data_IF_566483572852
#
_entry.id   IF_566483572852
#
_cell.length_a   1.000
_cell.length_b   1.000
_cell.length_c   1.000
_cell.angle_alpha   90.00
_cell.angle_beta   90.00
_cell.angle_gamma   90.00
#
_symmetry.space_group_name_H-M   'P 1'
#
loop_
_entity.id
_entity.type
_entity.pdbx_description
1 polymer ?
#
# COMPACT_ATOMS: atom_id res chain seq x y z
N UNK A 1 21.51 -22.11 -0.21
CA UNK A 1 20.82 -21.20 0.07
C UNK A 1 21.66 -19.53 0.08
N UNK A 2 20.98 -18.82 -1.46
CA UNK A 2 21.44 -17.67 -1.55
C UNK A 2 21.36 -16.81 -0.73
N UNK A 3 22.45 -15.76 -0.31
CA UNK A 3 22.01 -14.63 0.69
C UNK A 3 21.19 -13.92 0.22
N UNK A 4 20.04 -13.36 0.49
CA UNK A 4 19.38 -12.56 -0.26
C UNK A 4 19.89 -11.35 0.63
N UNK A 5 19.79 -10.03 -0.74
CA UNK A 5 20.53 -8.86 -0.57
C UNK A 5 19.67 -8.44 0.34
N UNK A 6 20.47 -7.44 0.97
CA UNK A 6 19.56 -6.23 2.22
C UNK A 6 18.69 -5.32 1.37
N UNK A 7 17.62 -5.81 0.67
CA UNK A 7 16.55 -4.71 0.04
C UNK A 7 15.13 -4.68 0.79
N UNK A 8 15.11 -3.67 0.61
CA UNK A 8 13.33 -3.63 0.90
C UNK A 8 12.74 -3.40 -0.42
N UNK A 9 11.62 -4.29 0.17
CA UNK A 9 10.10 -4.53 -1.46
C UNK A 9 9.36 -3.04 -0.74
N UNK A 10 9.33 -2.33 -2.02
CA UNK A 10 8.04 -1.12 -1.61
C UNK A 10 7.23 -1.24 -2.83
N UNK A 11 5.55 -1.26 -2.49
CA UNK A 11 4.33 -1.38 -2.77
C UNK A 11 3.90 -0.46 -2.92
N UNK A 12 2.83 0.12 -3.80
CA UNK A 12 2.19 1.21 -4.24
C UNK A 12 0.76 0.64 -4.93
N UNK A 13 -0.29 0.13 -3.86
CA UNK A 13 -1.68 0.09 -4.67
C UNK A 13 -2.13 0.49 -4.74
N UNK A 14 -2.72 1.01 -5.74
CA UNK A 14 -4.10 2.23 -5.99
C UNK A 14 -5.74 1.03 -5.77
N UNK A 15 -6.67 1.76 -5.18
CA UNK A 15 -7.79 1.38 -5.09
C UNK A 15 -8.55 2.56 -5.57
N UNK A 16 -9.57 1.86 -6.58
CA UNK A 16 -11.14 2.45 -7.18
C UNK A 16 -12.53 2.12 -5.92
N UNK A 17 -12.69 2.55 -5.86
CA UNK A 17 -14.17 2.13 -5.02
C UNK A 17 -15.17 2.28 -6.15
N UNK A 18 -16.03 1.32 -6.47
CA UNK A 18 -17.34 1.18 -7.22
C UNK A 18 -18.22 1.98 -6.69
N UNK A 19 -18.92 3.02 -8.01
CA UNK A 19 -19.84 4.07 -6.90
C UNK A 19 -20.66 3.62 -6.29
N UNK A 20 -21.95 2.49 -6.74
CA UNK A 20 -22.45 1.70 -6.00
C UNK A 20 -22.46 1.69 -4.60
N UNK A 21 -20.74 1.29 -4.00
CA UNK A 21 -20.85 1.59 -2.55
C UNK A 21 -21.02 2.67 -1.98
N UNK A 22 -21.10 3.84 -2.48
CA UNK A 22 -21.43 5.03 -1.55
C UNK A 22 -22.92 4.95 -1.56
N UNK A 23 -24.07 3.95 -2.10
CA UNK A 23 -25.49 4.29 -2.03
C UNK A 23 -25.76 3.38 -1.17
N UNK A 24 -24.60 2.44 -0.46
CA UNK A 24 -25.16 1.73 1.12
C UNK A 24 -25.50 2.94 2.05
N UNK A 25 -26.37 2.17 2.79
CA UNK A 25 -26.35 2.73 4.68
C UNK A 25 -25.16 2.86 5.24
N UNK A 26 -25.24 3.85 6.01
CA UNK A 26 -23.94 4.54 6.22
C UNK A 26 -23.37 4.23 7.01
N UNK A 27 -24.06 3.01 7.62
CA UNK A 27 -23.75 1.95 9.16
C UNK A 27 -22.69 1.54 8.23
N UNK A 28 -23.09 0.20 7.25
CA UNK A 28 -22.44 -0.43 6.56
C UNK A 28 -21.13 0.47 6.02
N UNK A 29 -21.43 1.30 5.24
CA UNK A 29 -20.17 1.96 4.80
C UNK A 29 -18.89 2.24 6.09
N UNK A 30 -19.25 2.62 7.09
CA UNK A 30 -18.78 3.06 8.00
C UNK A 30 -17.94 1.53 8.23
N UNK A 31 -18.85 0.74 8.70
CA UNK A 31 -18.50 -0.81 9.82
C UNK A 31 -17.02 -1.58 8.09
N UNK A 32 -17.54 -0.61 6.86
CA UNK A 32 -16.41 -1.94 5.92
C UNK A 32 -14.99 -1.04 6.40
N UNK A 33 -15.09 0.09 5.98
CA UNK A 33 -14.37 1.41 6.44
C UNK A 33 -13.22 0.73 7.40
N UNK A 34 -14.02 0.35 8.55
CA UNK A 34 -13.51 0.25 10.17
C UNK A 34 -12.87 -0.91 10.02
N UNK A 35 -13.40 -1.83 9.33
CA UNK A 35 -12.81 -3.20 9.04
C UNK A 35 -11.31 -3.03 8.29
N UNK A 36 -11.16 -2.47 7.44
CA UNK A 36 -10.07 -2.44 6.20
C UNK A 36 -9.18 -1.36 7.15
N UNK A 37 -9.64 -0.43 7.94
CA UNK A 37 -8.80 0.30 8.65
C UNK A 37 -8.10 -0.53 9.34
N UNK A 38 -8.21 -1.34 10.54
CA UNK A 38 -8.20 -2.28 11.36
C UNK A 38 -7.25 -2.97 10.96
N UNK A 39 -7.12 -3.59 9.62
CA UNK A 39 -6.14 -4.39 8.80
C UNK A 39 -5.07 -3.49 8.87
N UNK A 40 -5.18 -2.67 8.73
CA UNK A 40 -4.01 -1.57 8.25
C UNK A 40 -3.27 -0.70 9.10
N UNK A 41 -4.01 -0.87 10.62
CA UNK A 41 -3.33 -0.79 12.24
C UNK A 41 -2.35 -2.03 12.13
N UNK A 42 -3.10 -2.86 12.52
CA UNK A 42 -2.69 -3.92 12.82
C UNK A 42 -1.64 -4.98 12.13
N UNK A 43 -1.74 -4.00 10.85
CA UNK A 43 -0.03 -4.62 10.01
C UNK A 43 0.88 -3.79 10.01
N UNK A 44 0.75 -2.31 10.73
CA UNK A 44 1.53 -1.24 10.75
C UNK A 44 2.84 -1.83 12.02
N UNK A 45 2.41 -2.52 12.95
CA UNK A 45 3.29 -2.90 13.83
C UNK A 45 4.47 -4.19 12.98
N UNK A 46 4.54 -4.83 12.28
CA UNK A 46 4.91 -5.48 11.05
C UNK A 46 5.49 -5.29 9.91
N UNK A 47 5.20 -3.79 9.08
CA UNK A 47 5.85 -3.30 7.83
C UNK A 47 5.22 -1.81 8.16
N UNK A 48 6.19 -0.88 7.32
CA UNK A 48 5.56 0.68 7.40
C UNK A 48 4.69 0.27 6.12
N UNK A 49 3.33 0.75 6.66
CA UNK A 49 2.57 1.28 6.10
C UNK A 49 1.44 2.46 6.29
N UNK A 50 1.21 3.33 4.94
CA UNK A 50 0.34 4.50 4.97
C UNK A 50 -0.57 4.55 3.86
N UNK A 51 -1.60 5.13 3.94
CA UNK A 51 -2.89 5.26 3.30
C UNK A 51 -2.74 6.89 2.89
N UNK A 52 -2.63 7.12 1.46
CA UNK A 52 -3.12 8.50 1.05
C UNK A 52 -4.21 8.38 0.40
N UNK A 53 -5.06 9.26 0.26
CA UNK A 53 -6.77 10.20 -0.62
C UNK A 53 -5.77 10.66 -2.19
N UNK A 54 -6.42 9.99 -3.18
CA UNK A 54 -6.31 10.95 -4.14
C UNK A 54 -7.32 11.53 -4.32
N UNK A 55 -8.41 11.74 -3.65
CA UNK A 55 -9.89 12.23 -3.97
C UNK A 55 -9.55 13.67 -3.97
N UNK A 56 -10.04 13.84 -5.72
CA UNK A 56 -9.56 15.29 -6.10
C UNK A 56 -8.59 15.55 -6.67
N UNK A 57 -7.82 14.97 -6.92
CA UNK A 57 -6.21 15.32 -7.46
C UNK A 57 -6.27 14.37 -8.49
N UNK A 58 -6.65 12.80 -8.97
CA UNK A 58 -6.52 11.98 -9.42
C UNK A 58 -8.02 10.90 -9.80
N UNK A 59 -8.71 11.28 -10.76
CA UNK A 59 -9.91 10.67 -10.64
C UNK A 59 -10.07 9.14 -11.34
N UNK A 60 -8.87 8.50 -11.45
CA UNK A 60 -8.75 7.11 -11.97
C UNK A 60 -8.73 6.47 -10.50
N UNK A 61 -8.56 6.40 -9.44
CA UNK A 61 -8.56 6.09 -7.94
C UNK A 61 -8.69 7.03 -7.09
N UNK A 62 -9.39 6.22 -5.57
CA UNK A 62 -9.78 7.05 -4.69
C UNK A 62 -8.58 7.00 -3.86
N UNK A 63 -7.71 6.12 -3.39
CA UNK A 63 -6.61 6.27 -2.27
C UNK A 63 -5.72 5.01 -2.82
N UNK A 64 -4.36 5.14 -2.11
CA UNK A 64 -3.49 4.11 -2.69
C UNK A 64 -3.02 3.69 -0.93
N UNK A 65 -2.51 2.43 -1.02
CA UNK A 65 -1.92 2.39 0.46
C UNK A 65 -0.04 1.78 -0.35
N UNK A 66 0.78 2.67 0.27
CA UNK A 66 2.03 2.17 0.29
C UNK A 66 2.92 1.68 1.38
N UNK A 67 3.48 0.60 1.40
CA UNK A 67 3.78 -0.44 1.88
C UNK A 67 6.03 -0.30 1.88
N UNK A 68 6.41 -0.81 2.43
CA UNK A 68 7.55 -0.98 2.98
C UNK A 68 7.66 -2.30 3.58
N UNK A 69 8.46 -3.49 3.32
CA UNK A 69 8.88 -4.26 3.91
C UNK A 69 10.31 -5.22 3.70
N UNK A 70 11.00 -5.73 4.59
CA UNK A 70 11.86 -6.55 4.35
C UNK A 70 11.60 -8.33 4.00
N UNK A 71 10.43 -8.27 3.77
CA UNK A 71 9.94 -9.67 3.62
C UNK A 71 8.67 -9.64 2.28
N UNK A 72 9.05 -10.14 1.72
CA UNK A 72 7.93 -10.04 0.30
C UNK A 72 6.66 -10.77 0.45
N UNK A 73 6.84 -11.98 1.70
CA UNK A 73 5.53 -12.44 2.16
C UNK A 73 4.49 -11.68 2.86
N UNK A 74 4.91 -10.49 3.23
CA UNK A 74 3.81 -9.62 4.37
C UNK A 74 3.05 -8.55 2.89
N UNK A 75 4.02 -8.88 2.28
CA UNK A 75 2.71 -8.29 0.82
C UNK A 75 1.34 -9.32 0.69
N UNK A 76 1.59 -10.07 0.03
CA UNK A 76 0.59 -11.31 -0.24
C UNK A 76 -0.46 -11.28 1.04
N UNK A 77 0.29 -11.26 2.53
CA UNK A 77 -0.40 -12.01 3.58
C UNK A 77 -1.79 -10.71 3.99
N UNK A 78 -1.02 -9.79 3.61
CA UNK A 78 -1.48 -8.50 3.80
C UNK A 78 -2.42 -8.22 2.85
N UNK A 79 -2.40 -8.51 1.66
CA UNK A 79 -3.47 -8.63 0.46
C UNK A 79 -4.46 -9.05 0.61
N UNK A 80 -4.37 -10.76 1.48
CA UNK A 80 -5.55 -11.83 2.21
C UNK A 80 -6.33 -11.13 3.00
N UNK A 81 -5.22 -10.73 4.12
CA UNK A 81 -6.40 -10.07 5.11
C UNK A 81 -7.49 -8.66 4.23
N UNK A 82 -6.63 -7.74 3.65
CA UNK A 82 -7.63 -6.92 3.27
C UNK A 82 -8.54 -7.40 1.96
N UNK A 83 -8.32 -8.36 1.51
CA UNK A 83 -9.38 -8.97 0.85
C UNK A 83 -10.58 -9.82 1.37
N UNK A 84 -10.31 -10.19 2.51
CA UNK A 84 -11.11 -10.58 3.98
C UNK A 84 -12.11 -9.44 4.13
N UNK A 85 -11.92 -8.36 4.16
CA UNK A 85 -12.64 -7.17 4.47
C UNK A 85 -14.15 -7.09 4.11
N UNK A 86 -15.26 -6.57 4.09
CA UNK A 86 -16.32 -6.05 3.59
C UNK A 86 -16.41 -5.03 2.60
N UNK A 87 -15.18 -4.14 2.44
CA UNK A 87 -15.26 -3.28 1.47
C UNK A 87 -14.43 -3.66 0.49
N UNK A 88 -13.62 -4.89 0.14
CA UNK A 88 -12.68 -5.86 -0.77
C UNK A 88 -13.87 -6.40 -2.14
N UNK A 89 -14.64 -6.67 -1.79
CA UNK A 89 -16.03 -6.60 -3.02
C UNK A 89 -16.72 -5.54 -3.52
N UNK A 90 -15.95 -4.41 -2.92
CA UNK A 90 -16.04 -3.24 -3.92
C UNK A 90 -14.99 -2.24 -4.60
N UNK A 91 -14.02 -2.66 -4.36
CA UNK A 91 -12.57 -2.39 -4.35
C UNK A 91 -11.91 -3.05 -5.27
N UNK A 92 -11.83 -2.22 -6.59
CA UNK A 92 -10.92 -2.32 -8.16
C UNK A 92 -9.42 -1.95 -7.61
N UNK A 93 -8.93 -3.10 -7.82
CA UNK A 93 -6.71 -2.10 -8.28
C UNK A 93 -5.98 -1.78 -9.46
N UNK A 94 -6.61 -0.80 -9.88
CA UNK A 94 -6.16 0.08 -11.14
C UNK A 94 -4.57 -0.11 -11.37
N UNK A 95 -3.90 0.09 -10.72
CA UNK A 95 -2.07 0.06 -10.08
C UNK A 95 -1.85 -0.44 -9.38
N UNK A 96 -0.99 -1.64 -9.38
CA UNK A 96 0.09 -2.30 -8.69
C UNK A 96 1.53 -1.95 -9.01
N UNK A 97 1.82 -0.82 -8.05
CA UNK A 97 3.56 -0.69 -8.90
C UNK A 97 4.57 -1.61 -7.28
N UNK A 98 5.68 -2.53 -8.06
CA UNK A 98 5.89 -2.99 -6.60
C UNK A 98 7.38 -2.54 -7.45
N UNK A 99 8.54 -2.26 -6.21
CA UNK A 99 10.09 -1.98 -6.48
C UNK A 99 10.70 -3.09 -5.54
N UNK A 100 12.52 -2.83 -5.51
CA UNK A 100 13.05 -2.99 -4.79
C UNK A 100 14.03 -2.17 -4.46
N UNK A 101 14.06 -1.84 -3.12
CA UNK A 101 15.70 -1.20 -3.28
C UNK A 101 16.87 -2.07 -3.74
N UNK A 102 17.71 -0.92 -4.31
CA UNK A 102 18.81 -1.75 -4.87
C UNK A 102 20.43 -1.11 -4.19
N UNK A 103 21.39 -2.05 -4.03
CA UNK A 103 23.02 -0.62 -3.98
C UNK A 103 22.71 -0.28 -5.41
N UNK A 104 23.32 1.16 -5.46
CA UNK A 104 23.42 2.16 -6.70
C UNK A 104 24.39 1.39 -7.36
N UNK A 105 24.26 1.23 -8.16
CA UNK A 105 25.38 1.00 -9.77
C UNK A 105 26.44 2.00 -9.79
N UNK A 106 26.00 3.54 -9.69
CA UNK A 106 26.44 4.97 -10.14
C UNK A 106 27.60 5.62 -9.00
N UNK A 107 27.47 4.33 -7.22
CA UNK A 107 27.87 5.38 -6.76
C UNK A 107 28.85 3.85 -6.16
N UNK A 108 30.20 3.99 -4.91
CA UNK A 108 30.68 2.89 -4.09
C UNK A 108 29.88 2.37 -2.88
N UNK A 109 28.59 2.39 -3.09
CA UNK A 109 27.76 2.42 -1.56
C UNK A 109 27.17 0.81 -2.17
N UNK A 110 28.09 0.10 -1.01
CA UNK A 110 27.86 -1.43 -0.95
C UNK A 110 26.25 -2.21 -0.59
N UNK A 111 25.60 -1.05 -0.28
CA UNK A 111 24.33 -1.39 0.61
C UNK A 111 23.30 -0.60 -0.16
N UNK A 112 22.23 -1.33 -0.57
CA UNK A 112 20.51 -0.61 -0.77
C UNK A 112 20.24 0.61 0.34
N UNK A 113 19.75 2.07 -0.15
CA UNK A 113 19.48 2.89 0.44
C UNK A 113 18.41 2.35 1.46
N UNK A 114 17.52 2.39 2.67
CA UNK A 114 16.24 2.06 2.96
C UNK A 114 15.64 3.79 2.72
N UNK A 115 14.38 3.12 2.74
CA UNK A 115 13.10 3.79 2.05
C UNK A 115 12.58 3.91 3.63
N UNK A 116 12.29 4.76 4.31
CA UNK A 116 11.93 5.53 5.67
C UNK A 116 11.03 6.53 5.42
N UNK A 117 9.29 6.72 5.84
CA UNK A 117 8.14 7.20 6.03
C UNK A 117 9.07 8.79 6.48
N UNK A 118 9.03 9.73 5.72
CA UNK A 118 9.15 11.21 6.71
C UNK A 118 8.13 11.98 7.29
N UNK A 119 6.70 11.24 7.56
CA UNK A 119 5.92 11.76 8.35
C UNK A 119 4.95 12.93 6.95
N UNK A 120 5.34 12.93 6.20
CA UNK A 120 4.69 14.53 5.45
C UNK A 120 3.31 13.94 4.64
N UNK A 121 2.50 15.14 4.55
CA UNK A 121 1.19 15.23 4.06
C UNK A 121 1.33 14.37 2.85
N UNK A 122 1.79 14.76 2.16
CA UNK A 122 1.91 14.21 0.39
C UNK A 122 2.52 13.59 0.11
N UNK A 123 2.39 12.55 -0.85
CA UNK A 123 3.26 11.47 -1.31
C UNK A 123 2.94 11.69 -2.75
N UNK A 124 3.87 11.64 -4.20
CA UNK A 124 3.64 11.66 -5.29
C UNK A 124 4.23 10.83 -5.58
N UNK A 125 3.90 9.89 -6.79
CA UNK A 125 4.04 8.45 -7.41
C UNK A 125 3.87 8.67 -8.80
N UNK A 126 5.13 8.40 -9.27
CA UNK A 126 5.48 8.08 -11.13
C UNK A 126 6.11 7.54 -11.53
N UNK A 127 5.45 6.39 -11.91
CA UNK A 127 6.17 4.91 -12.55
C UNK A 127 6.85 5.46 -13.81
N UNK A 128 8.39 4.69 -13.82
CA UNK A 128 9.01 5.23 -15.34
C UNK A 128 9.82 3.48 -16.00
#
# INVERSE_FOLDING_TARGET
MSSGGSGQYVAYTFYRVDPAWRRLPIEERVAAKDAFAEVIEAWSERLDVRAYSTAGVRPDCDFFVWKITERYADLGELGAALNGTPLAGWLATPYSYLATTKASQYSQARRARKIVPRGHPYLVVYPF
#
